data_IF_912721087791
#
_entry.id   IF_912721087791
#
_cell.length_a   1.000
_cell.length_b   1.000
_cell.length_c   1.000
_cell.angle_alpha   90.00
_cell.angle_beta   90.00
_cell.angle_gamma   90.00
#
_symmetry.space_group_name_H-M   'P 1'
#
loop_
_entity.id
_entity.type
_entity.pdbx_description
1 polymer ?
#
# COMPACT_ATOMS: atom_id res chain seq x y z
N UNK A 1 7.50 32.86 -13.78
CA UNK A 1 6.24 31.87 -14.19
C UNK A 1 5.61 32.43 -13.01
N UNK A 2 4.49 32.13 -12.75
CA UNK A 2 3.30 32.40 -11.34
C UNK A 2 2.96 31.33 -11.15
N UNK A 3 3.11 31.07 -9.83
CA UNK A 3 2.50 29.68 -9.32
C UNK A 3 1.63 29.78 -9.17
N UNK A 4 0.55 28.78 -9.55
CA UNK A 4 -0.94 29.07 -9.33
C UNK A 4 -1.39 28.55 -8.08
N UNK A 5 -2.34 29.72 -7.75
CA UNK A 5 -2.54 29.39 -5.76
C UNK A 5 -3.72 29.09 -6.64
N UNK A 6 -3.82 27.73 -5.82
CA UNK A 6 -5.26 27.02 -5.36
C UNK A 6 -4.89 25.55 -4.95
N UNK A 7 -3.99 25.29 -4.39
CA UNK A 7 -4.08 23.33 -3.97
C UNK A 7 -4.88 23.06 -2.66
N UNK A 8 -5.12 24.88 -2.14
CA UNK A 8 -6.31 24.62 -0.45
C UNK A 8 -7.63 24.56 -1.03
N UNK A 9 -8.02 24.80 -2.24
CA UNK A 9 -9.34 24.70 -2.76
C UNK A 9 -9.57 23.28 -2.89
N UNK A 10 -8.28 22.61 -3.84
CA UNK A 10 -8.71 21.42 -4.12
C UNK A 10 -8.55 20.25 -3.30
N UNK A 11 -8.04 20.56 -2.00
CA UNK A 11 -8.03 19.43 -0.81
C UNK A 11 -9.24 19.94 -0.21
N UNK A 12 -9.94 20.87 -0.35
CA UNK A 12 -10.92 21.38 1.02
C UNK A 12 -12.29 20.41 -0.14
N UNK A 13 -12.32 21.09 -1.10
CA UNK A 13 -13.28 20.05 -2.83
C UNK A 13 -13.63 18.73 -2.17
N UNK A 14 -11.93 17.95 -2.01
CA UNK A 14 -11.75 16.81 -2.28
C UNK A 14 -12.30 15.91 -1.23
N UNK A 15 -11.60 16.27 0.05
CA UNK A 15 -12.12 16.35 1.65
C UNK A 15 -13.34 16.17 1.87
N UNK A 16 -14.07 17.82 2.07
CA UNK A 16 -15.81 18.12 2.43
C UNK A 16 -16.48 17.68 1.14
N UNK A 17 -16.25 17.36 0.10
CA UNK A 17 -17.21 16.95 -0.71
C UNK A 17 -17.57 15.30 -0.51
N UNK A 18 -17.43 14.83 0.49
CA UNK A 18 -17.32 13.33 0.44
C UNK A 18 -17.65 12.75 1.61
N UNK A 19 -18.00 13.29 2.46
CA UNK A 19 -18.27 12.75 3.74
C UNK A 19 -19.78 13.16 4.10
N UNK A 20 -20.60 12.73 3.98
CA UNK A 20 -21.98 12.26 3.83
C UNK A 20 -22.36 11.92 5.58
N UNK A 21 -23.14 12.81 6.18
CA UNK A 21 -23.55 13.78 7.35
C UNK A 21 -23.53 12.22 8.43
N UNK A 22 -22.18 12.11 9.07
CA UNK A 22 -22.14 11.72 10.12
C UNK A 22 -21.73 12.45 11.55
N UNK A 23 -21.53 12.58 12.49
CA UNK A 23 -21.24 13.20 13.98
C UNK A 23 -19.46 13.32 13.60
N UNK A 24 -18.75 12.29 13.28
CA UNK A 24 -17.58 12.59 12.87
C UNK A 24 -17.15 13.00 11.52
N UNK A 25 -17.95 13.31 10.94
CA UNK A 25 -17.37 14.41 9.90
C UNK A 25 -17.28 15.58 9.95
N UNK A 26 -18.06 16.38 11.05
CA UNK A 26 -18.21 17.90 11.48
C UNK A 26 -16.82 17.73 12.03
N UNK A 27 -16.86 16.77 12.80
CA UNK A 27 -15.71 17.03 14.05
C UNK A 27 -14.27 17.14 13.42
N UNK A 28 -14.00 16.17 12.12
CA UNK A 28 -12.96 16.48 11.48
C UNK A 28 -12.66 17.44 10.87
N UNK A 29 -13.81 17.89 10.00
CA UNK A 29 -13.61 19.60 9.22
C UNK A 29 -13.60 20.51 10.24
N UNK A 30 -13.82 20.57 11.35
CA UNK A 30 -13.60 21.27 12.46
C UNK A 30 -11.82 21.48 12.40
N UNK A 31 -11.21 20.36 12.86
CA UNK A 31 -9.62 19.79 13.21
C UNK A 31 -9.17 20.29 11.92
N UNK A 32 -9.55 19.76 10.40
CA UNK A 32 -8.97 20.39 9.17
C UNK A 32 -9.34 21.90 9.18
N UNK A 33 -9.83 22.54 9.21
CA UNK A 33 -10.33 23.79 9.17
C UNK A 33 -9.38 24.81 9.95
N UNK A 34 -9.61 24.54 11.37
CA UNK A 34 -8.70 24.75 12.89
C UNK A 34 -6.80 24.97 12.33
N UNK A 35 -6.33 23.56 11.68
CA UNK A 35 -5.25 22.96 11.27
C UNK A 35 -4.67 24.41 10.38
N UNK A 36 -5.68 24.04 9.58
CA UNK A 36 -5.67 25.02 8.61
C UNK A 36 -5.27 26.40 8.93
N UNK A 37 -6.37 26.90 9.76
CA UNK A 37 -6.23 28.48 10.20
C UNK A 37 -5.31 29.05 11.09
N UNK A 38 -4.81 28.03 11.89
CA UNK A 38 -3.21 28.03 12.90
C UNK A 38 -2.54 28.27 11.84
N UNK A 39 -2.42 27.38 10.52
CA UNK A 39 -1.11 27.50 9.66
C UNK A 39 -1.16 28.96 9.25
N UNK A 40 -2.03 28.76 8.85
CA UNK A 40 -1.98 30.52 8.07
C UNK A 40 -2.04 31.56 8.95
N UNK A 41 -2.18 31.75 9.99
CA UNK A 41 -2.19 32.85 11.29
C UNK A 41 -0.29 32.71 11.55
N UNK A 42 -0.19 31.45 11.92
CA UNK A 42 1.51 31.43 12.37
C UNK A 42 2.29 31.67 11.44
N UNK A 43 1.92 31.89 10.04
CA UNK A 43 2.35 32.83 8.79
C UNK A 43 2.18 34.29 8.88
N UNK A 44 1.18 34.93 9.30
CA UNK A 44 1.36 36.12 9.62
C UNK A 44 1.75 36.54 10.82
N UNK A 45 2.22 36.07 11.50
CA UNK A 45 2.77 36.22 12.70
C UNK A 45 4.14 36.20 12.92
N UNK A 46 5.22 37.40 12.33
CA UNK A 46 6.21 37.57 12.49
C UNK A 46 6.14 39.00 13.07
N UNK A 47 6.29 39.17 14.61
CA UNK A 47 7.37 39.72 15.28
C UNK A 47 7.69 39.28 16.61
N UNK A 48 9.24 39.52 16.36
CA UNK A 48 10.10 40.08 17.97
C UNK A 48 10.12 38.92 19.02
N UNK A 49 10.85 38.78 19.56
CA UNK A 49 11.70 38.73 20.67
C UNK A 49 11.07 39.41 21.71
N UNK A 50 10.40 39.04 22.55
CA UNK A 50 10.33 39.19 24.24
C UNK A 50 10.30 38.17 25.53
N UNK A 51 10.96 38.20 26.50
CA UNK A 51 11.02 36.94 27.35
C UNK A 51 9.95 37.12 28.56
N UNK A 52 9.23 36.32 29.53
CA UNK A 52 8.54 36.66 30.41
C UNK A 52 8.26 36.01 31.20
N UNK A 53 8.68 35.96 32.68
CA UNK A 53 9.57 35.12 33.58
C UNK A 53 8.25 34.31 34.50
N UNK A 54 8.83 32.98 34.33
CA UNK A 54 8.45 31.75 34.82
C UNK A 54 7.87 32.43 36.20
N UNK A 55 6.08 32.29 36.98
CA UNK A 55 6.16 32.76 38.34
C UNK A 55 5.48 31.49 38.81
N UNK A 56 6.49 30.80 40.19
CA UNK A 56 6.30 29.79 40.74
C UNK A 56 4.90 29.28 41.04
N UNK A 57 4.54 28.03 40.39
CA UNK A 57 3.29 26.90 40.37
C UNK A 57 3.48 26.29 41.83
N UNK A 58 3.36 26.85 42.86
CA UNK A 58 3.00 26.08 44.09
C UNK A 58 1.43 24.72 43.78
N UNK A 59 1.87 23.60 43.26
CA UNK A 59 1.21 22.30 43.18
C UNK A 59 1.53 21.85 45.26
N UNK A 60 -0.51 21.72 45.06
CA UNK A 60 -0.82 21.31 46.73
C UNK A 60 -1.06 20.08 46.99
N UNK A 61 -0.58 18.64 45.70
CA UNK A 61 -1.09 17.12 46.14
C UNK A 61 0.16 16.40 46.53
N UNK A 62 0.57 15.41 47.31
CA UNK A 62 1.72 14.42 47.19
C UNK A 62 1.49 13.67 46.31
N UNK A 63 0.66 13.00 45.72
CA UNK A 63 1.07 11.88 44.35
C UNK A 63 0.66 13.04 43.13
N UNK A 64 0.93 14.03 42.80
CA UNK A 64 1.28 15.21 41.97
C UNK A 64 2.86 15.46 41.56
N UNK A 65 3.58 15.04 42.72
CA UNK A 65 4.98 15.32 43.81
C UNK A 65 6.10 13.96 42.93
N UNK A 66 5.15 12.87 42.81
CA UNK A 66 6.06 12.11 42.55
C UNK A 66 6.24 11.98 41.20
N UNK A 67 5.07 11.65 40.28
CA UNK A 67 4.70 12.03 38.78
C UNK A 67 5.58 13.12 38.23
N UNK A 68 5.61 13.99 38.58
CA UNK A 68 6.55 15.32 38.24
C UNK A 68 7.69 15.09 38.76
N UNK A 69 8.31 14.62 39.81
CA UNK A 69 9.76 14.23 39.98
C UNK A 69 10.06 13.18 38.98
N UNK A 70 9.30 12.14 38.80
CA UNK A 70 9.53 11.09 37.32
C UNK A 70 9.91 11.45 36.44
N UNK A 71 8.62 12.55 36.08
CA UNK A 71 8.99 12.70 34.50
C UNK A 71 10.05 14.32 34.49
N UNK A 72 10.65 14.35 35.60
CA UNK A 72 11.95 15.39 35.51
C UNK A 72 12.92 14.81 35.22
N UNK A 73 13.05 13.25 36.01
CA UNK A 73 14.08 12.34 36.39
C UNK A 73 14.26 11.83 34.97
N UNK A 74 13.31 11.40 34.03
CA UNK A 74 13.43 11.02 32.51
C UNK A 74 13.69 11.99 32.02
N UNK A 75 13.52 13.58 31.98
CA UNK A 75 13.30 14.17 30.80
C UNK A 75 14.77 15.10 30.96
N UNK A 76 15.92 14.67 32.92
CA UNK A 76 17.23 14.80 32.96
C UNK A 76 17.88 13.86 32.31
N UNK A 77 17.65 12.30 32.40
CA UNK A 77 18.05 10.97 32.26
C UNK A 77 17.81 11.31 30.46
N UNK A 78 17.00 11.95 29.50
CA UNK A 78 17.01 12.07 28.35
C UNK A 78 17.74 13.15 27.71
N UNK A 79 17.62 14.24 28.69
CA UNK A 79 18.61 15.53 28.23
C UNK A 79 19.84 15.58 28.34
N UNK A 80 20.79 14.93 29.48
CA UNK A 80 21.56 14.84 29.46
C UNK A 80 22.61 13.78 28.39
N UNK A 81 21.31 13.01 27.67
CA UNK A 81 22.09 12.15 26.14
C UNK A 81 22.05 13.34 25.34
N UNK A 82 21.41 14.35 25.47
CA UNK A 82 21.34 15.48 24.27
C UNK A 82 22.29 17.05 24.08
N UNK A 83 23.08 17.00 25.24
CA UNK A 83 24.09 17.75 25.60
C UNK A 83 25.35 18.02 24.22
N UNK A 84 25.45 18.40 23.73
CA UNK A 84 26.06 18.41 22.26
C UNK A 84 27.37 18.88 22.49
N UNK A 85 28.17 17.40 22.13
CA UNK A 85 29.36 17.62 21.47
C UNK A 85 29.45 18.34 19.54
N UNK A 86 30.79 18.77 19.21
CA UNK A 86 30.86 19.06 17.61
C UNK A 86 30.10 17.83 16.61
N UNK A 87 29.89 17.09 17.00
CA UNK A 87 29.65 15.87 16.25
C UNK A 87 28.25 15.62 15.78
N UNK A 88 27.38 16.35 16.30
CA UNK A 88 25.89 16.52 16.09
C UNK A 88 25.30 17.10 14.57
N UNK A 89 26.71 17.70 14.42
CA UNK A 89 27.09 18.31 13.14
C UNK A 89 27.10 17.50 11.62
N UNK A 90 27.12 15.96 11.88
CA UNK A 90 26.92 15.09 11.13
C UNK A 90 26.56 13.71 11.64
N UNK A 91 24.95 13.95 12.29
CA UNK A 91 24.43 12.57 12.12
C UNK A 91 24.32 12.01 11.41
N UNK A 92 25.13 10.60 11.34
CA UNK A 92 25.39 9.67 9.84
C UNK A 92 24.01 8.97 9.86
N UNK A 93 23.24 8.84 8.40
CA UNK A 93 22.34 7.93 8.38
C UNK A 93 21.69 6.57 9.06
N UNK A 94 23.16 6.31 9.26
CA UNK A 94 23.37 5.05 10.09
C UNK A 94 22.13 4.81 11.67
N UNK A 95 22.71 6.02 12.26
CA UNK A 95 22.13 6.46 13.46
C UNK A 95 20.24 6.70 13.38
N UNK A 96 20.30 7.46 11.81
CA UNK A 96 18.75 7.40 11.97
C UNK A 96 17.97 6.06 11.46
N UNK A 97 18.54 5.50 10.65
CA UNK A 97 18.14 3.93 9.97
C UNK A 97 17.89 3.10 11.70
N UNK A 98 18.87 3.40 12.43
CA UNK A 98 18.91 2.31 13.11
C UNK A 98 17.94 2.71 14.90
N UNK A 99 17.55 3.73 14.41
CA UNK A 99 16.00 4.18 15.27
C UNK A 99 14.94 3.93 14.61
N UNK A 100 15.19 4.33 13.62
CA UNK A 100 13.79 3.64 12.40
C UNK A 100 13.63 2.07 12.76
N UNK A 101 14.29 1.40 12.81
CA UNK A 101 14.12 -0.37 13.10
C UNK A 101 13.68 -0.19 14.46
N UNK A 102 13.86 0.29 15.19
CA UNK A 102 13.53 0.27 16.72
C UNK A 102 12.05 0.35 17.11
N UNK A 103 11.60 1.51 16.08
CA UNK A 103 9.97 2.01 16.27
C UNK A 103 9.20 0.72 16.02
N UNK A 104 8.58 0.16 17.31
CA UNK A 104 7.70 -0.97 17.41
C UNK A 104 6.12 -0.80 16.74
N UNK A 105 5.86 0.95 16.78
CA UNK A 105 4.53 0.94 16.04
C UNK A 105 5.03 2.71 15.44
N UNK A 106 3.98 2.79 14.39
CA UNK A 106 3.79 3.88 13.02
C UNK A 106 2.54 3.65 12.81
N UNK A 107 2.11 5.23 12.96
CA UNK A 107 0.81 5.54 12.29
C UNK A 107 1.16 6.18 10.79
N UNK A 108 0.60 6.38 9.87
CA UNK A 108 1.12 7.46 9.13
C UNK A 108 -0.09 7.48 7.69
N UNK A 109 -0.02 8.80 7.36
CA UNK A 109 -0.65 9.14 6.79
C UNK A 109 -0.14 8.97 4.86
N UNK A 110 -0.55 8.41 4.00
CA UNK A 110 -0.49 8.52 2.55
C UNK A 110 -0.70 8.99 1.80
N UNK A 111 0.01 9.65 0.87
CA UNK A 111 -0.89 10.95 -0.39
C UNK A 111 0.08 11.03 -1.45
N UNK A 112 -0.76 10.89 -2.56
CA UNK A 112 -0.10 10.30 -3.90
C UNK A 112 -0.83 11.65 -5.09
N UNK A 113 0.29 12.04 -5.65
CA UNK A 113 0.25 13.03 -6.44
C UNK A 113 0.40 12.42 -8.10
N UNK A 114 -0.15 12.73 -9.17
CA UNK A 114 -0.42 13.02 -10.07
C UNK A 114 -0.23 14.23 -11.21
N UNK A 115 1.06 14.39 -11.22
CA UNK A 115 0.94 15.74 -11.88
C UNK A 115 0.27 16.92 -10.65
N UNK A 116 -0.14 18.05 -10.96
CA UNK A 116 -1.10 18.99 -10.48
C UNK A 116 -2.21 18.14 -9.36
N UNK A 117 -2.61 17.24 -9.98
CA UNK A 117 -3.55 16.40 -9.11
C UNK A 117 -3.35 15.28 -7.96
N UNK A 118 -3.93 15.35 -6.72
CA UNK A 118 -4.09 14.52 -5.58
C UNK A 118 -5.23 12.93 -6.15
N UNK A 119 -4.26 12.26 -7.00
CA UNK A 119 -4.88 10.80 -7.18
C UNK A 119 -5.23 9.79 -5.83
N UNK A 120 -4.26 9.67 -4.87
CA UNK A 120 -4.98 9.05 -4.15
C UNK A 120 -4.67 9.46 -2.52
N UNK A 121 -5.05 8.82 -1.62
CA UNK A 121 -4.44 8.89 -0.30
C UNK A 121 -4.88 7.55 0.73
N UNK A 122 -4.03 7.37 2.07
CA UNK A 122 -4.82 6.20 2.26
C UNK A 122 -4.21 6.26 4.00
N UNK A 123 -4.50 5.75 4.33
CA UNK A 123 -3.52 5.51 6.14
C UNK A 123 -3.20 4.10 6.47
N UNK A 124 -1.33 4.13 7.26
CA UNK A 124 -1.25 2.66 7.33
C UNK A 124 -0.92 3.04 8.81
N UNK A 125 -0.86 1.56 9.66
CA UNK A 125 -0.14 1.16 10.98
C UNK A 125 0.67 0.07 10.91
N UNK A 126 1.71 0.11 11.18
CA UNK A 126 2.88 -0.77 11.38
C UNK A 126 2.54 -1.31 12.86
N UNK A 127 2.96 -2.65 13.39
CA UNK A 127 3.47 -2.74 15.08
C UNK A 127 3.01 -4.51 14.85
N UNK A 128 4.41 -4.27 15.53
CA UNK A 128 4.89 -6.48 15.59
C UNK A 128 4.83 -7.03 14.82
N UNK A 129 5.45 -6.09 13.22
CA UNK A 129 5.66 -6.64 11.92
C UNK A 129 5.05 -6.96 10.68
N UNK A 130 3.48 -6.56 11.61
CA UNK A 130 2.09 -6.67 11.11
C UNK A 130 1.85 -5.15 10.55
N UNK A 131 1.45 -5.07 8.72
CA UNK A 131 1.41 -3.82 8.22
C UNK A 131 -0.18 -3.81 8.27
N UNK A 132 -1.34 -2.62 8.26
CA UNK A 132 -2.04 -2.58 7.76
C UNK A 132 -2.70 -1.49 6.83
N UNK A 133 -3.00 -0.81 5.76
CA UNK A 133 -3.08 -0.04 4.91
C UNK A 133 -4.85 0.06 4.40
N UNK A 134 -5.27 1.22 4.54
CA UNK A 134 -6.65 1.45 4.20
C UNK A 134 -6.08 2.67 3.35
N UNK A 135 -6.82 2.03 1.65
CA UNK A 135 -6.56 3.31 0.67
C UNK A 135 -8.11 3.74 0.85
N UNK A 136 -8.31 4.85 0.35
CA UNK A 136 -9.56 6.10 0.05
C UNK A 136 -10.80 5.39 -0.87
N UNK A 137 -10.05 3.99 -1.34
CA UNK A 137 -11.22 3.91 -2.28
C UNK A 137 -12.11 2.92 -1.21
N UNK A 138 -11.68 2.91 0.24
CA UNK A 138 -12.21 1.44 1.07
C UNK A 138 -11.42 -0.22 0.69
N UNK A 139 -10.40 0.15 0.20
CA UNK A 139 -10.06 -1.39 0.05
C UNK A 139 -9.13 -0.91 1.56
N UNK A 140 -8.71 -2.51 1.72
CA UNK A 140 -8.07 -2.48 3.13
C UNK A 140 -7.02 -3.74 2.67
N UNK A 141 -5.32 -3.41 3.18
CA UNK A 141 -4.74 -4.42 3.11
C UNK A 141 -3.64 -4.82 4.70
N UNK A 142 -3.92 -6.13 4.72
CA UNK A 142 -3.43 -6.75 5.89
C UNK A 142 -1.99 -7.25 5.50
N UNK A 143 -1.37 -7.21 5.94
CA UNK A 143 0.03 -7.93 5.92
C UNK A 143 0.49 -8.61 7.38
N UNK A 144 0.51 -9.22 7.41
CA UNK A 144 1.02 -10.53 8.72
C UNK A 144 2.97 -10.63 8.86
N UNK A 145 3.59 -9.97 7.93
CA UNK A 145 4.81 -10.44 8.10
C UNK A 145 5.13 -11.59 6.97
N UNK A 146 4.17 -12.34 6.51
CA UNK A 146 4.52 -13.10 6.07
C UNK A 146 3.42 -13.67 4.64
N UNK A 147 1.87 -12.98 4.52
CA UNK A 147 0.97 -12.92 3.51
C UNK A 147 0.82 -11.24 3.58
N UNK A 148 0.47 -11.05 2.67
CA UNK A 148 -0.34 -10.04 2.01
C UNK A 148 -1.93 -9.99 1.61
N UNK A 149 -2.89 -10.04 2.36
CA UNK A 149 -4.25 -10.30 1.91
C UNK A 149 -4.69 -8.59 1.61
N UNK A 150 -5.37 -8.36 0.29
CA UNK A 150 -5.79 -7.31 -0.41
C UNK A 150 -7.39 -7.23 -0.41
N UNK A 151 -8.09 -6.55 0.82
CA UNK A 151 -9.29 -6.72 0.72
C UNK A 151 -10.03 -5.37 -0.59
N UNK A 152 -11.09 -5.68 -1.03
CA UNK A 152 -11.63 -4.27 -1.78
C UNK A 152 -12.50 -3.69 -0.79
N UNK A 153 -13.37 -2.69 -0.74
CA UNK A 153 -14.22 -1.79 -0.12
C UNK A 153 -15.35 -2.82 0.38
N UNK A 154 -15.85 -4.03 -0.47
CA UNK A 154 -17.13 -4.59 0.20
C UNK A 154 -16.20 -5.80 1.27
N UNK A 155 -15.01 -6.04 1.50
CA UNK A 155 -14.51 -7.05 2.39
C UNK A 155 -14.29 -8.31 1.45
N UNK A 156 -14.46 -8.21 0.00
CA UNK A 156 -13.98 -9.35 -0.84
C UNK A 156 -12.43 -9.22 -0.57
N UNK A 157 -12.21 -10.55 -0.67
CA UNK A 157 -10.31 -11.33 -0.69
C UNK A 157 -10.21 -10.78 -2.09
N UNK A 158 -9.54 -10.28 -2.71
CA UNK A 158 -8.74 -9.83 -4.34
C UNK A 158 -7.40 -10.31 -4.45
N UNK A 159 -6.67 -10.07 -3.07
CA UNK A 159 -5.31 -10.43 -3.64
C UNK A 159 -4.53 -11.62 -2.16
N UNK A 160 -4.12 -12.32 -2.58
CA UNK A 160 -3.13 -13.12 -1.60
C UNK A 160 -2.37 -13.41 -2.11
N UNK A 161 -1.26 -13.28 -1.84
CA UNK A 161 0.60 -13.61 -2.21
C UNK A 161 1.44 -13.31 -0.81
N UNK A 162 2.68 -13.75 -0.93
CA UNK A 162 3.83 -13.81 0.24
C UNK A 162 3.84 -12.43 0.70
N UNK A 163 4.42 -12.04 1.95
CA UNK A 163 4.78 -10.70 2.19
C UNK A 163 6.19 -10.62 1.52
N UNK A 164 6.21 -9.08 1.46
CA UNK A 164 7.74 -8.67 1.04
C UNK A 164 8.90 -8.38 2.48
N UNK A 165 8.36 -8.94 3.45
CA UNK A 165 8.48 -8.69 4.48
C UNK A 165 9.74 -10.35 5.23
N UNK A 166 8.99 -11.46 4.29
CA UNK A 166 9.16 -12.86 4.53
C UNK A 166 11.17 -13.08 4.17
N UNK A 167 11.64 -11.86 3.26
CA UNK A 167 12.85 -12.19 2.88
C UNK A 167 13.81 -11.33 3.90
N UNK A 168 12.83 -10.74 5.22
CA UNK A 168 14.06 -9.81 6.36
C UNK A 168 13.82 -8.58 6.32
N UNK A 169 13.24 -8.15 5.15
CA UNK A 169 13.00 -6.81 5.07
C UNK A 169 12.12 -5.67 6.17
N UNK A 170 13.24 -4.85 6.70
CA UNK A 170 12.26 -4.05 7.30
C UNK A 170 11.10 -3.04 6.40
N UNK A 171 10.35 -2.30 7.72
CA UNK A 171 9.21 -2.01 7.47
C UNK A 171 10.03 -0.25 6.65
N UNK A 172 11.05 0.13 6.85
CA UNK A 172 11.22 0.88 5.58
C UNK A 172 12.00 1.23 4.52
N UNK A 173 12.50 -0.56 4.43
CA UNK A 173 12.71 -1.05 2.94
C UNK A 173 11.20 -0.93 2.28
N UNK A 174 10.43 -1.36 3.11
CA UNK A 174 8.42 -1.83 3.01
C UNK A 174 8.54 -0.35 1.86
N UNK A 175 8.81 0.38 3.02
CA UNK A 175 8.03 1.82 2.30
C UNK A 175 8.61 1.67 1.21
N UNK A 176 9.97 2.18 1.25
CA UNK A 176 11.19 2.58 -0.02
C UNK A 176 10.64 1.68 -1.24
N UNK A 177 10.13 0.82 -0.92
CA UNK A 177 10.06 -0.40 -2.16
C UNK A 177 11.69 -1.31 -2.51
N UNK A 178 12.30 -1.26 -1.31
CA UNK A 178 13.85 -1.82 -1.05
C UNK A 178 14.78 -0.74 -1.14
N UNK A 179 14.41 0.31 -1.40
CA UNK A 179 15.20 1.25 -2.02
C UNK A 179 16.46 1.98 -0.90
N UNK A 180 16.02 1.78 0.35
CA UNK A 180 16.67 2.18 1.76
C UNK A 180 17.13 0.79 2.13
N UNK A 181 17.57 -0.07 1.17
CA UNK A 181 18.05 -1.24 1.85
C UNK A 181 19.80 -0.79 2.27
N UNK A 182 20.38 -1.93 3.19
CA UNK A 182 21.75 -1.67 3.68
C UNK A 182 22.61 -2.06 2.72
N UNK A 183 22.64 -2.59 1.38
CA UNK A 183 23.07 -2.80 0.13
C UNK A 183 23.41 -1.35 -0.42
N UNK A 184 22.81 -0.15 -0.27
CA UNK A 184 22.50 1.20 -1.34
C UNK A 184 23.73 2.11 -0.35
N UNK A 185 24.42 2.28 -1.16
CA UNK A 185 26.38 2.63 -1.01
C UNK A 185 25.90 3.84 -0.37
N UNK A 186 25.02 4.59 -1.22
CA UNK A 186 24.44 6.70 -0.62
C UNK A 186 23.66 6.30 0.40
N UNK A 187 23.43 5.62 1.49
CA UNK A 187 23.00 5.12 3.21
C UNK A 187 24.47 5.41 3.91
N UNK A 188 25.78 5.31 3.62
CA UNK A 188 26.75 5.34 4.41
C UNK A 188 27.36 6.96 3.99
N UNK A 189 27.03 7.51 3.19
CA UNK A 189 28.15 8.81 2.77
C UNK A 189 27.09 9.83 2.47
N UNK A 190 25.49 9.99 2.77
CA UNK A 190 24.66 10.48 2.90
C UNK A 190 24.64 11.65 4.04
N UNK A 191 25.04 13.40 3.64
CA UNK A 191 25.53 14.17 4.37
C UNK A 191 23.60 14.86 4.03
N UNK A 192 22.91 14.85 5.68
CA UNK A 192 21.58 15.68 5.59
C UNK A 192 21.97 17.65 5.63
N UNK A 193 20.88 17.76 4.65
CA UNK A 193 20.70 18.97 4.23
C UNK A 193 20.17 19.71 6.09
N UNK A 194 20.16 20.77 6.45
CA UNK A 194 19.72 20.69 7.82
C UNK A 194 18.80 21.84 8.07
N UNK A 195 17.53 21.59 8.59
CA UNK A 195 16.54 23.04 8.13
C UNK A 195 16.60 23.42 9.69
N UNK A 196 16.84 24.83 9.76
CA UNK A 196 17.79 25.01 11.58
C UNK A 196 17.16 24.03 12.29
N UNK A 197 17.27 24.10 13.64
CA UNK A 197 17.73 23.31 14.90
C UNK A 197 17.08 21.73 14.50
N UNK A 198 15.89 22.01 14.50
CA UNK A 198 14.70 21.14 14.23
C UNK A 198 15.00 20.02 13.60
N UNK A 199 15.17 19.89 12.32
CA UNK A 199 15.19 18.83 11.03
C UNK A 199 16.23 18.34 10.20
N UNK A 200 16.62 17.13 10.04
CA UNK A 200 17.80 16.83 8.87
C UNK A 200 16.56 16.22 7.71
N UNK A 201 17.18 16.59 6.98
CA UNK A 201 16.45 16.28 5.41
C UNK A 201 17.77 15.47 4.82
N UNK A 202 16.92 14.13 4.68
CA UNK A 202 18.35 13.01 3.81
C UNK A 202 17.69 13.15 1.94
N UNK A 203 18.33 13.39 1.16
CA UNK A 203 17.97 13.19 -0.26
C UNK A 203 18.62 11.91 -0.34
N UNK A 204 18.14 11.28 -1.69
CA UNK A 204 18.63 9.35 -2.08
C UNK A 204 18.53 9.94 -3.97
N UNK A 205 19.39 9.58 -4.11
CA UNK A 205 19.35 9.56 -5.68
C UNK A 205 18.96 8.18 -5.59
N UNK A 206 17.93 8.26 -7.17
CA UNK A 206 17.47 6.29 -7.68
C UNK A 206 18.59 5.17 -7.42
N UNK A 207 18.53 4.14 -6.99
CA UNK A 207 18.97 3.20 -7.66
C UNK A 207 19.52 2.69 -8.90
N UNK A 208 20.77 2.28 -9.42
CA UNK A 208 21.01 2.11 -10.77
C UNK A 208 19.83 1.33 -11.35
N UNK A 209 19.47 1.41 -12.54
CA UNK A 209 18.54 0.50 -13.22
C UNK A 209 16.91 1.06 -12.63
N UNK A 210 16.52 1.83 -11.46
CA UNK A 210 15.46 2.41 -11.66
C UNK A 210 14.96 3.10 -12.22
N UNK A 211 14.51 3.52 -13.09
CA UNK A 211 13.94 4.12 -14.06
C UNK A 211 12.45 4.95 -13.74
N UNK A 212 11.72 4.33 -13.26
CA UNK A 212 10.37 4.92 -12.46
C UNK A 212 10.58 5.66 -11.05
N UNK A 213 11.86 6.26 -10.41
CA UNK A 213 11.94 6.72 -9.30
C UNK A 213 12.91 7.69 -9.63
N UNK A 214 12.50 9.21 -9.32
CA UNK A 214 13.48 10.28 -9.33
C UNK A 214 14.48 10.35 -8.07
N UNK A 215 14.02 10.39 -7.26
CA UNK A 215 14.43 10.72 -6.17
C UNK A 215 13.43 10.86 -4.99
N UNK A 216 14.19 10.03 -3.72
CA UNK A 216 14.04 10.23 -2.14
C UNK A 216 14.37 10.97 -1.01
N UNK A 217 13.09 11.73 -0.40
CA UNK A 217 13.69 12.51 0.58
C UNK A 217 13.26 12.43 1.86
N UNK A 218 13.62 12.35 2.75
CA UNK A 218 13.31 11.81 4.19
C UNK A 218 13.68 12.66 5.32
N UNK A 219 12.61 12.88 5.92
CA UNK A 219 12.66 14.22 6.58
C UNK A 219 12.49 13.90 8.58
N UNK A 220 13.53 13.65 9.17
CA UNK A 220 14.11 13.48 10.64
C UNK A 220 13.88 14.86 11.43
N UNK A 221 13.08 14.36 12.73
CA UNK A 221 13.37 14.94 13.72
C UNK A 221 15.15 14.88 14.29
N UNK A 222 15.68 16.24 14.32
CA UNK A 222 17.01 16.39 15.00
C UNK A 222 17.13 15.71 16.01
N UNK A 223 16.72 15.47 17.27
CA UNK A 223 16.72 15.33 18.63
C UNK A 223 16.26 13.74 18.89
N UNK A 224 15.06 13.74 18.21
CA UNK A 224 14.52 12.41 17.96
C UNK A 224 14.88 11.22 17.16
N UNK A 225 15.67 11.65 16.10
CA UNK A 225 15.98 10.98 14.70
C UNK A 225 14.80 9.98 13.99
N UNK A 226 13.50 10.32 14.44
CA UNK A 226 12.44 9.87 14.26
C UNK A 226 11.83 10.91 12.98
N UNK A 227 11.34 9.62 11.97
CA UNK A 227 11.33 10.00 10.53
C UNK A 227 9.37 10.94 10.75
N UNK A 228 9.99 11.99 9.97
CA UNK A 228 8.24 13.01 10.37
C UNK A 228 7.47 12.71 8.41
N UNK A 229 8.75 12.58 7.78
CA UNK A 229 7.89 12.44 6.24
C UNK A 229 8.91 11.83 5.32
N UNK A 230 8.74 11.21 4.47
CA UNK A 230 9.28 10.49 3.41
C UNK A 230 8.45 10.99 2.15
N UNK A 231 9.30 10.93 0.72
CA UNK A 231 8.77 11.80 -0.21
C UNK A 231 9.33 11.02 -1.59
N UNK A 232 9.01 10.04 -2.12
CA UNK A 232 9.19 9.81 -2.95
C UNK A 232 8.35 10.25 -4.10
N UNK A 233 9.92 10.55 -5.44
CA UNK A 233 9.17 11.02 -6.39
C UNK A 233 9.37 10.30 -7.56
N UNK A 234 8.77 9.69 -7.96
CA UNK A 234 8.10 8.58 -9.55
C UNK A 234 8.48 9.41 -10.79
N UNK A 235 8.21 10.56 -10.96
CA UNK A 235 8.91 11.66 -11.74
C UNK A 235 9.43 12.73 -11.78
N UNK A 236 9.38 14.11 -12.28
CA UNK A 236 9.34 15.52 -11.72
C UNK A 236 8.41 15.84 -11.41
N UNK A 237 7.07 15.26 -11.69
CA UNK A 237 5.73 16.09 -11.15
C UNK A 237 5.04 14.92 -10.42
N UNK A 238 5.60 13.73 -10.00
CA UNK A 238 4.66 12.46 -9.39
C UNK A 238 5.38 12.14 -8.50
N UNK A 239 5.05 12.47 -7.14
CA UNK A 239 5.17 11.63 -5.76
C UNK A 239 4.15 10.63 -4.97
N UNK A 240 4.84 9.75 -4.06
CA UNK A 240 4.10 9.43 -2.97
C UNK A 240 4.78 10.12 -1.81
N UNK A 241 3.87 10.46 -0.55
CA UNK A 241 4.11 11.22 0.51
C UNK A 241 3.59 10.63 1.49
N UNK A 242 4.27 10.07 2.74
CA UNK A 242 3.83 9.46 3.63
C UNK A 242 4.59 10.13 5.14
N UNK A 243 3.47 10.73 5.63
CA UNK A 243 3.50 11.67 6.96
C UNK A 243 2.96 10.85 8.30
N UNK A 244 4.46 10.78 9.31
CA UNK A 244 4.48 9.74 10.22
C UNK A 244 3.88 10.55 11.68
N UNK A 245 2.71 10.15 11.92
CA UNK A 245 1.52 10.43 13.37
C UNK A 245 2.31 9.84 14.60
N UNK A 246 2.74 10.16 15.15
CA UNK A 246 3.13 9.99 16.85
C UNK A 246 2.16 10.35 18.13
N UNK A 247 1.29 10.79 17.59
CA UNK A 247 0.01 11.24 18.88
C UNK A 247 -1.11 10.10 18.69
N UNK A 248 -1.39 9.56 17.77
CA UNK A 248 -2.19 7.86 17.13
C UNK A 248 -1.48 7.30 18.51
N UNK A 249 -2.48 6.42 19.54
CA UNK A 249 -2.22 5.31 19.96
C UNK A 249 -2.02 4.19 19.80
N UNK A 250 -1.09 3.21 20.05
CA UNK A 250 -0.71 2.23 19.24
C UNK A 250 -2.76 1.31 19.34
N UNK A 251 -2.60 0.43 17.98
CA UNK A 251 -4.34 0.04 17.91
C UNK A 251 -3.90 -1.78 18.62
N UNK A 252 -4.72 -2.11 19.14
CA UNK A 252 -4.78 -3.65 19.95
C UNK A 252 -5.02 -4.55 18.83
N UNK A 253 -4.04 -5.24 19.13
CA UNK A 253 -3.45 -6.51 18.51
C UNK A 253 -4.35 -7.28 17.22
N UNK A 254 -5.79 -7.43 17.80
CA UNK A 254 -7.01 -7.64 16.87
C UNK A 254 -7.16 -6.79 15.24
N UNK A 255 -6.74 -5.65 15.75
CA UNK A 255 -6.93 -4.80 14.54
C UNK A 255 -6.30 -5.38 13.52
N UNK A 256 -4.73 -5.78 13.91
CA UNK A 256 -4.04 -6.82 12.76
C UNK A 256 -4.53 -7.82 12.31
N UNK A 257 -5.67 -8.31 12.80
CA UNK A 257 -6.04 -9.63 11.83
C UNK A 257 -7.08 -9.19 11.29
N UNK A 258 -6.83 -10.04 9.75
CA UNK A 258 -8.06 -9.43 8.89
C UNK A 258 -9.15 -10.29 9.08
N UNK A 259 -9.92 -9.88 8.37
CA UNK A 259 -11.30 -10.32 8.54
C UNK A 259 -11.38 -11.95 7.90
N UNK A 260 -12.14 -12.17 8.71
CA UNK A 260 -12.67 -14.12 8.30
C UNK A 260 -13.17 -13.92 6.72
N UNK A 261 -12.32 -14.57 6.01
CA UNK A 261 -12.88 -14.24 4.37
C UNK A 261 -14.06 -15.36 4.43
N UNK A 262 -15.15 -14.98 4.03
CA UNK A 262 -16.43 -15.81 3.86
C UNK A 262 -15.49 -16.96 2.60
N UNK A 263 -16.34 -17.82 2.45
CA UNK A 263 -16.45 -18.92 1.05
C UNK A 263 -16.37 -18.61 0.21
N UNK A 264 -15.06 -19.39 -0.78
CA UNK A 264 -15.27 -18.82 -2.25
C UNK A 264 -16.73 -19.17 -2.51
N UNK A 265 -16.82 -18.48 -3.80
CA UNK A 265 -18.07 -18.67 -4.51
C UNK A 265 -18.23 -19.76 -5.11
N UNK A 266 -17.23 -20.65 -5.60
CA UNK A 266 -17.06 -21.91 -6.07
C UNK A 266 -15.71 -22.61 -5.76
N UNK A 267 -15.55 -23.67 -5.91
CA UNK A 267 -14.68 -24.61 -5.64
C UNK A 267 -14.87 -25.63 -6.65
N UNK A 268 -13.66 -26.51 -7.01
CA UNK A 268 -13.75 -27.48 -7.54
C UNK A 268 -12.16 -27.95 -8.08
N UNK A 269 -12.34 -29.31 -8.09
CA UNK A 269 -10.78 -29.96 -8.44
C UNK A 269 -10.65 -30.03 -9.92
N UNK A 270 -9.34 -29.50 -10.27
CA UNK A 270 -8.96 -29.80 -11.33
C UNK A 270 -7.70 -30.38 -11.70
N UNK A 271 -7.44 -31.21 -12.82
CA UNK A 271 -5.93 -31.93 -12.83
C UNK A 271 -5.45 -31.06 -14.44
N UNK A 272 -4.05 -31.04 -14.14
CA UNK A 272 -3.23 -30.81 -14.87
C UNK A 272 -3.31 -31.38 -16.24
N UNK A 273 -3.24 -30.34 -17.53
CA UNK A 273 -3.46 -31.14 -18.94
C UNK A 273 -5.06 -31.59 -18.71
N UNK A 274 -6.12 -31.53 -17.87
CA UNK A 274 -6.71 -32.31 -17.93
C UNK A 274 -8.43 -31.38 -18.58
N UNK A 275 -9.73 -31.96 -18.40
CA UNK A 275 -10.79 -31.83 -19.08
C UNK A 275 -10.97 -30.56 -18.39
N UNK A 276 -12.20 -29.58 -18.83
CA UNK A 276 -12.93 -28.52 -18.47
C UNK A 276 -13.63 -29.39 -16.96
N UNK A 277 -13.78 -28.28 -15.78
CA UNK A 277 -14.44 -28.35 -14.53
C UNK A 277 -15.55 -27.52 -14.92
N UNK A 278 -16.64 -27.50 -14.67
CA UNK A 278 -17.53 -26.82 -14.30
C UNK A 278 -18.11 -26.39 -12.92
N UNK A 279 -17.69 -25.19 -12.41
CA UNK A 279 -18.00 -24.81 -10.87
C UNK A 279 -19.12 -23.86 -10.90
N UNK A 280 -20.32 -24.57 -10.04
CA UNK A 280 -21.42 -24.06 -9.71
C UNK A 280 -21.07 -22.90 -8.57
N UNK A 281 -21.46 -21.58 -9.32
CA UNK A 281 -21.05 -20.13 -8.45
C UNK A 281 -22.19 -20.57 -7.59
N UNK A 282 -21.81 -20.30 -6.57
CA UNK A 282 -23.02 -19.49 -5.36
C UNK A 282 -22.58 -18.29 -4.80
N UNK A 283 -23.62 -17.56 -4.17
CA UNK A 283 -23.46 -16.34 -4.03
C UNK A 283 -22.68 -15.18 -4.86
N UNK A 284 -22.53 -15.45 -6.03
CA UNK A 284 -22.33 -14.29 -6.75
C UNK A 284 -23.97 -14.25 -7.44
N UNK A 285 -24.73 -13.37 -7.56
CA UNK A 285 -26.30 -12.97 -7.86
C UNK A 285 -25.66 -12.67 -9.32
N UNK A 286 -26.64 -13.17 -10.67
CA UNK A 286 -26.16 -13.37 -11.99
C UNK A 286 -25.41 -14.11 -12.97
N UNK A 287 -24.35 -14.35 -11.81
CA UNK A 287 -23.66 -15.87 -12.13
C UNK A 287 -24.32 -16.99 -12.16
N UNK A 288 -24.31 -18.24 -13.66
CA UNK A 288 -24.91 -19.47 -12.63
C UNK A 288 -23.61 -20.53 -12.94
N UNK A 289 -22.26 -20.21 -13.53
CA UNK A 289 -21.51 -21.17 -13.42
C UNK A 289 -19.99 -20.89 -14.24
N UNK A 290 -18.73 -21.32 -13.35
CA UNK A 290 -17.55 -20.84 -14.16
C UNK A 290 -17.40 -22.10 -14.56
N UNK A 291 -16.53 -22.02 -15.95
CA UNK A 291 -15.69 -23.51 -16.21
C UNK A 291 -14.54 -23.00 -16.40
N UNK A 292 -13.73 -23.75 -15.67
CA UNK A 292 -11.99 -24.16 -15.42
C UNK A 292 -11.45 -25.00 -16.46
N UNK A 293 -10.02 -24.51 -16.80
CA UNK A 293 -9.36 -25.84 -17.38
C UNK A 293 -8.06 -25.12 -16.85
N UNK A 294 -7.15 -26.46 -16.13
CA UNK A 294 -5.46 -26.01 -16.35
C UNK A 294 -4.95 -26.79 -17.63
N UNK A 295 -3.89 -25.64 -18.32
CA UNK A 295 -3.56 -26.44 -19.02
C UNK A 295 -2.13 -26.98 -18.11
N UNK A 296 -1.05 -25.85 -18.23
CA UNK A 296 0.64 -26.16 -18.38
C UNK A 296 0.80 -25.58 -16.81
N UNK A 297 1.95 -26.23 -16.82
CA UNK A 297 3.09 -26.07 -15.63
C UNK A 297 4.22 -25.67 -15.74
N UNK A 298 4.82 -24.38 -15.68
CA UNK A 298 6.27 -23.63 -16.24
C UNK A 298 7.31 -23.63 -14.66
N UNK A 299 8.13 -24.31 -14.54
CA UNK A 299 8.93 -24.70 -13.85
C UNK A 299 10.33 -24.20 -14.08
N UNK A 300 10.76 -23.32 -15.32
CA UNK A 300 11.93 -23.44 -16.37
C UNK A 300 12.80 -22.35 -15.63
N UNK A 301 13.70 -22.03 -16.69
CA UNK A 301 14.68 -20.97 -15.88
C UNK A 301 14.01 -19.76 -16.68
N UNK A 302 13.79 -18.77 -15.90
CA UNK A 302 12.81 -17.04 -16.22
C UNK A 302 13.26 -17.09 -17.57
N UNK A 303 14.40 -16.95 -18.43
CA UNK A 303 14.90 -16.43 -19.68
C UNK A 303 14.36 -17.51 -20.43
N UNK A 304 13.63 -18.72 -20.30
CA UNK A 304 12.39 -19.33 -21.02
C UNK A 304 11.04 -19.10 -20.93
N UNK A 305 10.97 -18.37 -19.79
CA UNK A 305 9.54 -17.94 -19.85
C UNK A 305 8.62 -17.86 -20.66
N UNK A 306 7.61 -18.51 -21.24
CA UNK A 306 6.82 -18.93 -22.58
C UNK A 306 5.90 -17.29 -22.88
N UNK A 307 6.32 -16.74 -23.82
CA UNK A 307 5.77 -15.21 -23.72
C UNK A 307 4.51 -15.19 -24.26
N UNK A 308 4.00 -16.95 -24.90
CA UNK A 308 2.78 -17.05 -25.43
C UNK A 308 1.42 -17.20 -23.82
N UNK A 309 1.89 -17.45 -22.75
CA UNK A 309 1.43 -17.35 -21.37
C UNK A 309 0.23 -16.21 -21.77
N UNK A 310 0.67 -15.34 -22.33
CA UNK A 310 -0.53 -14.18 -22.39
C UNK A 310 -0.67 -13.78 -24.14
N UNK A 311 -1.00 -14.74 -24.53
CA UNK A 311 -1.59 -14.72 -26.13
C UNK A 311 -2.80 -14.04 -26.43
N UNK A 312 -3.01 -13.10 -27.21
CA UNK A 312 -4.22 -12.33 -27.30
C UNK A 312 -4.12 -11.98 -28.75
N UNK A 313 -4.34 -13.13 -29.68
CA UNK A 313 -5.05 -12.90 -31.01
C UNK A 313 -5.61 -11.60 -31.71
N UNK A 314 -6.15 -10.80 -30.31
CA UNK A 314 -6.86 -9.33 -30.63
C UNK A 314 -6.05 -8.07 -29.94
N UNK A 315 -4.60 -8.35 -29.84
CA UNK A 315 -3.95 -7.00 -29.13
C UNK A 315 -2.82 -6.74 -30.05
N UNK A 316 -2.32 -5.25 -29.79
CA UNK A 316 -0.97 -4.93 -30.70
C UNK A 316 0.24 -5.66 -30.25
N UNK A 317 1.25 -6.08 -31.24
CA UNK A 317 2.19 -6.90 -30.99
C UNK A 317 3.17 -6.31 -29.68
N UNK A 318 3.52 -4.72 -29.66
CA UNK A 318 4.18 -4.23 -28.54
C UNK A 318 3.33 -4.01 -27.47
N UNK A 319 2.23 -4.39 -27.01
CA UNK A 319 1.16 -4.35 -26.15
C UNK A 319 1.41 -6.08 -25.34
N UNK A 320 1.70 -6.98 -26.31
CA UNK A 320 1.51 -8.38 -25.81
C UNK A 320 2.94 -8.85 -25.40
N UNK A 321 3.89 -7.87 -25.95
CA UNK A 321 4.97 -7.95 -25.41
C UNK A 321 5.71 -7.37 -24.44
N UNK A 322 5.01 -6.02 -23.86
CA UNK A 322 5.28 -5.31 -22.82
C UNK A 322 4.45 -6.24 -21.48
N UNK A 323 3.29 -7.11 -21.78
CA UNK A 323 2.50 -8.11 -20.44
C UNK A 323 3.64 -9.09 -20.53
N UNK A 324 3.79 -9.77 -21.85
CA UNK A 324 4.96 -11.04 -21.50
C UNK A 324 5.72 -10.79 -20.63
N UNK A 325 6.60 -9.55 -21.14
CA UNK A 325 7.74 -9.11 -20.11
C UNK A 325 7.59 -8.63 -18.61
N UNK A 326 6.74 -8.19 -18.54
CA UNK A 326 5.86 -7.98 -17.13
C UNK A 326 6.06 -9.05 -16.47
N UNK A 327 5.20 -10.05 -17.20
CA UNK A 327 5.15 -11.37 -16.45
C UNK A 327 6.54 -12.34 -16.05
N UNK A 328 7.36 -12.04 -17.18
CA UNK A 328 8.41 -12.80 -17.30
C UNK A 328 9.44 -12.08 -15.56
N UNK A 329 9.05 -10.55 -15.83
CA UNK A 329 9.59 -10.11 -14.58
C UNK A 329 9.19 -10.13 -12.98
N UNK A 330 7.72 -10.71 -13.20
CA UNK A 330 6.88 -11.12 -12.06
C UNK A 330 7.78 -12.64 -11.75
N UNK A 331 7.77 -13.51 -12.76
CA UNK A 331 8.41 -15.01 -12.46
C UNK A 331 10.01 -15.03 -12.12
N UNK A 332 11.18 -14.18 -13.18
CA UNK A 332 12.50 -14.02 -12.26
C UNK A 332 12.21 -13.82 -11.01
N UNK A 333 11.37 -12.69 -10.59
CA UNK A 333 11.61 -12.19 -8.98
C UNK A 333 10.53 -13.49 -8.34
N UNK A 334 9.64 -14.52 -8.26
CA UNK A 334 8.84 -15.10 -7.71
C UNK A 334 9.46 -16.42 -7.53
N UNK A 335 9.89 -16.86 -9.05
CA UNK A 335 9.92 -18.26 -9.60
C UNK A 335 9.01 -19.27 -9.52
N UNK A 336 9.20 -20.14 -9.68
CA UNK A 336 7.56 -21.42 -10.24
C UNK A 336 7.82 -22.39 -9.01
N UNK A 337 6.55 -23.18 -9.58
CA UNK A 337 5.83 -23.11 -10.27
C UNK A 337 4.94 -22.20 -10.43
N UNK A 338 4.75 -22.00 -12.14
CA UNK A 338 3.10 -21.17 -12.33
C UNK A 338 2.49 -22.12 -13.37
N UNK A 339 1.05 -21.72 -13.66
CA UNK A 339 0.63 -22.81 -14.00
C UNK A 339 -0.24 -21.33 -14.22
N UNK A 340 -0.76 -22.25 -15.65
CA UNK A 340 -2.06 -21.44 -16.85
C UNK A 340 -3.32 -22.16 -16.58
N UNK A 341 -4.17 -20.87 -16.20
CA UNK A 341 -5.47 -21.15 -15.88
C UNK A 341 -6.04 -20.60 -16.81
N UNK A 342 -7.44 -21.34 -17.41
CA UNK A 342 -8.48 -20.43 -18.31
C UNK A 342 -9.14 -20.26 -17.48
N UNK A 343 -10.41 -19.39 -17.67
CA UNK A 343 -11.74 -19.24 -16.04
C UNK A 343 -13.09 -18.75 -17.53
N UNK A 344 -13.52 -19.66 -17.78
CA UNK A 344 -15.17 -19.05 -18.12
C UNK A 344 -15.83 -19.20 -17.34
N UNK A 345 -17.21 -17.65 -17.57
CA UNK A 345 -17.93 -17.48 -16.57
C UNK A 345 -19.60 -17.73 -17.63
N UNK A 346 -20.65 -18.03 -17.39
CA UNK A 346 -21.88 -18.07 -17.55
C UNK A 346 -22.70 -17.52 -16.86
N UNK A 347 -23.70 -16.45 -17.20
CA UNK A 347 -24.92 -15.83 -16.46
C UNK A 347 -26.20 -16.60 -16.17
N UNK A 348 -26.72 -16.07 -15.65
CA UNK A 348 -27.76 -16.97 -15.41
C UNK A 348 -28.42 -16.79 -16.61
N UNK A 349 -28.74 -15.87 -17.23
CA UNK A 349 -29.38 -15.81 -18.73
C UNK A 349 -28.39 -16.73 -19.72
N UNK A 350 -27.53 -17.20 -19.77
CA UNK A 350 -26.69 -18.26 -20.35
C UNK A 350 -25.36 -17.26 -21.23
N UNK A 351 -25.24 -16.42 -21.15
CA UNK A 351 -24.31 -15.58 -21.57
C UNK A 351 -23.17 -16.40 -21.02
N UNK A 352 -22.03 -16.31 -22.14
CA UNK A 352 -20.69 -16.60 -21.95
C UNK A 352 -20.03 -15.96 -22.26
N UNK A 353 -19.08 -16.06 -21.43
CA UNK A 353 -17.30 -14.79 -21.67
C UNK A 353 -16.31 -15.30 -20.94
N UNK A 354 -15.39 -15.27 -21.56
CA UNK A 354 -13.80 -16.23 -20.84
C UNK A 354 -12.47 -14.82 -20.86
N UNK A 355 -11.85 -15.32 -19.73
CA UNK A 355 -10.57 -14.50 -19.95
C UNK A 355 -10.28 -14.71 -21.36
N UNK A 356 -9.53 -13.11 -21.54
CA UNK A 356 -9.01 -12.84 -23.45
C UNK A 356 -7.95 -13.96 -22.82
N UNK A 357 -6.95 -13.68 -22.11
CA UNK A 357 -5.84 -14.80 -21.71
C UNK A 357 -5.84 -15.58 -20.28
N UNK A 358 -5.04 -16.46 -20.73
CA UNK A 358 -4.45 -17.43 -20.10
C UNK A 358 -4.40 -16.45 -18.68
N UNK A 359 -4.68 -17.29 -17.29
CA UNK A 359 -4.20 -16.41 -16.04
C UNK A 359 -3.03 -17.50 -15.95
N UNK A 360 -1.94 -16.40 -15.52
CA UNK A 360 -0.64 -17.04 -14.70
C UNK A 360 -0.70 -17.15 -13.10
N UNK A 361 -0.94 -18.62 -12.75
CA UNK A 361 -1.17 -18.34 -11.21
C UNK A 361 -0.46 -18.88 -10.02
N UNK A 362 0.18 -18.62 -9.40
CA UNK A 362 1.05 -19.23 -8.32
C UNK A 362 0.62 -19.91 -7.09
N UNK A 363 0.93 -21.43 -6.76
CA UNK A 363 -0.01 -21.98 -5.86
C UNK A 363 0.19 -20.90 -4.41
N UNK A 364 -0.94 -21.31 -3.92
CA UNK A 364 -1.74 -20.60 -2.52
C UNK A 364 -1.71 -18.83 -3.10
N UNK A 365 -1.40 -18.76 -4.03
CA UNK A 365 -1.94 -16.99 -3.87
C UNK A 365 -3.10 -17.15 -4.71
N UNK A 366 -3.47 -16.07 -4.56
CA UNK A 366 -4.99 -14.98 -5.59
C UNK A 366 -4.83 -13.94 -6.16
N UNK A 367 -4.67 -13.50 -7.28
CA UNK A 367 -4.44 -12.08 -7.87
C UNK A 367 -5.64 -12.07 -8.78
N UNK A 368 -6.32 -10.42 -8.49
CA UNK A 368 -7.45 -10.01 -9.31
C UNK A 368 -7.46 -9.88 -10.67
N UNK A 369 -8.21 -10.40 -11.28
CA UNK A 369 -8.88 -10.76 -12.35
C UNK A 369 -9.93 -10.16 -12.62
N UNK A 370 -10.25 -9.75 -14.22
CA UNK A 370 -11.60 -9.68 -14.68
C UNK A 370 -11.79 -10.00 -16.06
N UNK A 371 -12.78 -10.29 -16.65
CA UNK A 371 -13.66 -10.47 -17.20
C UNK A 371 -14.96 -10.06 -17.81
N UNK A 372 -14.30 -8.67 -19.03
CA UNK A 372 -15.06 -7.88 -19.53
C UNK A 372 -14.45 -7.18 -20.01
N UNK A 373 -14.05 -5.53 -20.93
CA UNK A 373 -14.07 -4.52 -21.34
C UNK A 373 -12.51 -4.45 -20.42
N UNK A 374 -11.92 -4.89 -20.95
CA UNK A 374 -9.87 -4.69 -19.99
C UNK A 374 -9.60 -4.01 -21.51
N UNK A 375 -9.78 -2.42 -21.47
CA UNK A 375 -9.38 -1.55 -22.88
C UNK A 375 -10.13 -0.16 -22.91
N UNK A 376 -10.83 0.49 -22.37
CA UNK A 376 -11.54 1.57 -22.54
C UNK A 376 -12.62 1.87 -23.84
N UNK A 377 -12.83 0.68 -24.09
CA UNK A 377 -14.24 0.87 -25.48
C UNK A 377 -14.86 -0.20 -25.99
N UNK A 378 -16.11 -0.38 -25.90
CA UNK A 378 -17.48 -1.32 -26.66
C UNK A 378 -16.35 -2.77 -26.53
N UNK A 379 -17.01 -3.31 -25.71
CA UNK A 379 -18.18 -3.99 -25.47
C UNK A 379 -18.83 -4.59 -24.52
N UNK A 380 -20.00 -4.04 -23.59
CA UNK A 380 -20.91 -4.51 -22.40
C UNK A 380 -20.92 -6.18 -22.67
N UNK A 381 -21.07 -6.59 -21.74
CA UNK A 381 -21.64 -7.79 -22.05
C UNK A 381 -23.12 -7.99 -23.25
N UNK A 382 -22.86 -8.44 -23.95
CA UNK A 382 -23.90 -9.15 -25.14
C UNK A 382 -25.37 -8.46 -24.72
N UNK A 383 -25.72 -8.56 -23.50
CA UNK A 383 -26.83 -7.60 -22.69
C UNK A 383 -27.10 -6.78 -21.78
N UNK A 384 -25.88 -5.93 -21.99
CA UNK A 384 -25.93 -4.76 -21.58
C UNK A 384 -25.55 -4.39 -19.81
N UNK A 385 -26.18 -5.52 -19.59
CA UNK A 385 -26.91 -5.59 -18.47
C UNK A 385 -25.16 -5.02 -17.43
N UNK A 386 -24.18 -5.90 -17.93
CA UNK A 386 -23.29 -6.17 -16.77
C UNK A 386 -22.13 -5.63 -17.40
N UNK A 387 -21.43 -4.80 -16.61
CA UNK A 387 -19.94 -3.98 -17.07
C UNK A 387 -18.59 -5.10 -17.14
N UNK A 388 -18.80 -5.85 -15.76
CA UNK A 388 -17.44 -6.86 -15.50
C UNK A 388 -17.82 -8.00 -14.80
N UNK A 389 -16.86 -9.16 -14.76
CA UNK A 389 -16.90 -9.73 -13.73
C UNK A 389 -15.58 -9.50 -12.76
N UNK A 390 -15.21 -9.25 -12.04
CA UNK A 390 -14.44 -9.38 -11.13
C UNK A 390 -14.13 -10.49 -10.38
N UNK A 391 -12.93 -11.47 -10.52
CA UNK A 391 -12.64 -12.72 -9.52
C UNK A 391 -10.86 -12.82 -9.33
N UNK A 392 -10.91 -13.44 -8.34
CA UNK A 392 -9.47 -13.79 -7.54
C UNK A 392 -9.61 -15.53 -7.87
N UNK A 393 -8.93 -16.08 -8.67
CA UNK A 393 -8.17 -17.86 -8.57
C UNK A 393 -7.49 -17.80 -7.46
N UNK A 394 -7.90 -18.84 -6.91
CA UNK A 394 -6.42 -19.15 -5.99
C UNK A 394 -6.45 -21.06 -6.47
N UNK A 395 -5.07 -21.21 -6.85
CA UNK A 395 -5.11 -22.53 -6.90
C UNK A 395 -3.96 -23.31 -6.01
N UNK A 396 -4.50 -24.30 -4.82
CA UNK A 396 -4.20 -25.22 -4.19
C UNK A 396 -3.76 -26.18 -4.28
N UNK A 397 -2.59 -27.28 -4.27
CA UNK A 397 -2.25 -28.49 -4.03
C UNK A 397 -3.06 -29.90 -3.60
N UNK A 398 -3.50 -30.68 -3.80
CA UNK A 398 -3.88 -32.05 -3.25
C UNK A 398 -2.87 -32.82 -2.96
N UNK A 399 -3.61 -34.35 -2.48
CA UNK A 399 -2.85 -35.29 -1.86
C UNK A 399 -2.35 -35.69 -3.01
N UNK A 400 -2.95 -36.06 -4.09
CA UNK A 400 -2.67 -36.46 -5.53
C UNK A 400 -2.08 -35.45 -6.66
N UNK A 401 -0.53 -36.09 -7.40
CA UNK A 401 -0.28 -35.67 -8.27
C UNK A 401 -1.24 -34.94 -9.30
N UNK A 402 -0.29 -33.31 -9.74
CA UNK A 402 -1.09 -32.77 -10.60
C UNK A 402 -2.92 -32.52 -10.55
N UNK A 403 -3.05 -32.62 -9.69
CA UNK A 403 -4.34 -32.51 -9.36
C UNK A 403 -4.29 -31.06 -7.93
N UNK A 404 -5.21 -30.39 -8.73
CA UNK A 404 -5.36 -28.60 -7.29
C UNK A 404 -6.83 -28.98 -7.61
N UNK A 405 -6.69 -27.95 -6.15
CA UNK A 405 -8.13 -27.26 -6.15
C UNK A 405 -8.20 -25.82 -6.19
N UNK A 406 -9.28 -25.60 -7.38
CA UNK A 406 -9.01 -24.01 -7.75
C UNK A 406 -10.42 -23.51 -7.02
N UNK A 407 -10.43 -22.55 -5.87
CA UNK A 407 -11.26 -21.77 -5.74
C UNK A 407 -11.46 -20.11 -6.19
N UNK A 408 -12.56 -19.73 -6.48
CA UNK A 408 -13.03 -18.45 -7.20
C UNK A 408 -14.09 -17.83 -6.54
N UNK A 409 -13.10 -16.91 -6.06
CA UNK A 409 -13.80 -15.53 -5.40
C UNK A 409 -14.66 -14.59 -6.82
N UNK A 410 -15.67 -14.70 -7.01
CA UNK A 410 -16.15 -13.70 -8.17
C UNK A 410 -17.43 -12.72 -7.82
N UNK A 411 -17.64 -11.52 -8.23
CA UNK A 411 -18.78 -11.02 -8.43
C UNK A 411 -18.86 -10.42 -9.57
N UNK A 412 -19.92 -9.85 -9.88
CA UNK A 412 -20.39 -9.35 -11.53
C UNK A 412 -20.61 -7.87 -10.74
N UNK A 413 -20.82 -6.67 -11.43
CA UNK A 413 -20.57 -5.19 -11.40
C UNK A 413 -21.99 -5.32 -12.88
N UNK A 414 -23.12 -4.49 -11.90
CA UNK A 414 -23.79 -4.13 -12.70
C UNK A 414 -23.81 -2.85 -13.46
N UNK A 415 -24.14 -2.17 -14.72
CA UNK A 415 -23.70 -1.19 -15.13
C UNK A 415 -24.50 -0.53 -14.32
N UNK A 416 -23.80 0.68 -13.93
CA UNK A 416 -24.97 2.15 -13.44
C UNK A 416 -25.38 2.60 -14.02
N UNK A 417 -26.58 3.00 -13.66
CA UNK A 417 -27.38 3.54 -14.89
C UNK A 417 -27.13 5.53 -15.22
#
# INVERSE_FOLDING_TARGET
MRYPRNIESSIKKSYLGNIETSADAEMDGRILSDALTAMEESKKENPGLAGTNIKRIIMKSPIRKTAAAAVIIIAVLFGLKFIGGPDVANTAWAEVRNRFAQIDYVHMYIVKSRGDDLFGHGEAWHAHGKTIVHGNDGSITYDDGRMVKYFDKRGMLTVRRPSIFVDGQSFLEYLSGGFLSDENWQLKEQIPTRVSDDFLIYTFDPPPGSDWLDTTSITVGRNSLLPIQVKIYVDDEDYDLFIFDYEAPEKPPEFFVPPTVGSANCEGKVVLDGEEVVLNISGAPGLKEAVVRLYDKYDGPAEEFPSDYISVERHSPDFCKSVSEKARKQYEKKGGPVYRLEVSFVTDEGYHSTTLDFLAVWLNEANQCGVGALGGGLDDWPDGKYRNIRFSPSLSPTDREDTYIVEIRCRIEPKAD
#
